data_IF_335398834893
#
_entry.id   IF_335398834893
#
_cell.length_a   1.000
_cell.length_b   1.000
_cell.length_c   1.000
_cell.angle_alpha   90.00
_cell.angle_beta   90.00
_cell.angle_gamma   90.00
#
_symmetry.space_group_name_H-M   'P 1'
#
loop_
_entity.id
_entity.type
_entity.pdbx_description
1 polymer ?
#
# COMPACT_ATOMS: atom_id res chain seq x y z
N UNK A 1 -4.97 3.48 18.64
CA UNK A 1 -4.69 4.71 18.21
C UNK A 1 -3.26 5.02 18.95
N UNK A 2 -3.23 4.23 20.03
CA UNK A 2 -1.71 4.22 20.31
C UNK A 2 -0.51 3.39 19.16
N UNK A 3 -0.12 3.04 18.80
CA UNK A 3 0.34 2.50 17.62
C UNK A 3 0.92 3.59 16.88
N UNK A 4 -0.71 3.87 15.78
CA UNK A 4 -0.88 4.97 14.75
C UNK A 4 0.23 5.82 14.86
N UNK A 5 0.30 6.66 16.03
CA UNK A 5 1.06 8.08 16.57
C UNK A 5 2.62 7.33 16.78
N UNK A 6 3.15 6.44 17.15
CA UNK A 6 4.34 6.04 17.64
C UNK A 6 4.74 5.58 15.72
N UNK A 7 4.13 5.02 14.85
CA UNK A 7 4.96 5.15 13.69
C UNK A 7 4.78 6.32 12.75
N UNK A 8 3.86 7.38 13.06
CA UNK A 8 3.95 8.84 12.03
C UNK A 8 5.41 9.29 13.19
N UNK A 9 5.41 9.37 14.03
CA UNK A 9 6.81 10.23 15.00
C UNK A 9 8.01 9.44 14.78
N UNK A 10 8.40 7.79 14.17
CA UNK A 10 9.63 7.39 13.16
C UNK A 10 9.77 7.87 12.68
N UNK A 11 8.83 7.67 11.72
CA UNK A 11 9.11 8.42 10.13
C UNK A 11 9.04 9.98 9.87
N UNK A 12 8.15 10.77 10.85
CA UNK A 12 9.06 12.64 11.04
C UNK A 12 10.24 12.37 11.42
N UNK A 13 10.63 11.62 12.69
CA UNK A 13 12.35 11.61 12.81
C UNK A 13 13.42 11.08 11.69
N UNK A 14 13.25 10.29 10.47
CA UNK A 14 13.98 9.72 9.78
C UNK A 14 14.13 10.67 8.87
N UNK A 15 12.28 11.40 8.42
CA UNK A 15 12.65 12.33 7.30
C UNK A 15 13.19 14.04 7.45
N UNK A 16 13.37 13.84 9.47
CA UNK A 16 14.16 14.85 10.01
C UNK A 16 15.47 15.07 9.40
N UNK A 17 15.69 13.51 10.10
CA UNK A 17 16.99 13.38 9.65
C UNK A 17 17.90 13.34 8.38
N UNK A 18 16.72 12.75 7.56
CA UNK A 18 17.50 12.96 6.21
C UNK A 18 17.42 14.63 5.73
N UNK A 19 16.88 15.53 6.18
CA UNK A 19 16.51 16.68 6.14
C UNK A 19 17.95 17.66 6.61
N UNK A 20 18.22 16.98 8.01
CA UNK A 20 19.59 17.48 8.33
C UNK A 20 20.88 17.68 7.25
N UNK A 21 20.72 16.22 6.95
CA UNK A 21 22.15 16.04 5.84
C UNK A 21 22.01 17.06 4.73
N UNK A 22 21.15 18.23 4.61
CA UNK A 22 21.88 19.37 3.49
C UNK A 22 22.66 20.16 3.88
N UNK A 23 22.71 20.45 5.09
CA UNK A 23 23.95 21.09 5.65
C UNK A 23 25.07 20.68 5.65
N UNK A 24 25.08 19.55 5.75
CA UNK A 24 26.55 18.51 5.12
C UNK A 24 27.12 18.49 4.21
N UNK A 25 25.99 17.32 3.15
CA UNK A 25 26.42 17.67 1.65
C UNK A 25 25.04 16.98 1.35
N UNK A 26 24.60 18.17 0.43
CA UNK A 26 23.34 18.17 -0.55
C UNK A 26 23.45 17.19 -1.31
N UNK A 27 24.48 16.24 -1.82
CA UNK A 27 24.51 15.43 -2.42
C UNK A 27 23.82 13.72 -2.04
N UNK A 28 25.02 14.19 -0.41
CA UNK A 28 24.43 12.91 0.54
C UNK A 28 22.53 12.90 0.97
N UNK A 29 22.26 14.46 1.16
CA UNK A 29 20.49 14.53 1.15
C UNK A 29 19.85 14.32 -0.34
N UNK A 30 20.60 14.92 -1.17
CA UNK A 30 19.63 14.13 -2.64
C UNK A 30 19.48 12.72 -2.77
N UNK A 31 20.44 12.08 -2.34
CA UNK A 31 20.54 10.46 -2.86
C UNK A 31 19.87 10.03 -1.73
N UNK A 32 19.40 10.20 -0.23
CA UNK A 32 18.88 9.98 0.60
C UNK A 32 17.06 10.31 0.49
N UNK A 33 16.77 11.21 0.37
CA UNK A 33 15.31 11.65 -0.36
C UNK A 33 14.95 10.80 -1.32
N UNK A 34 15.73 10.78 -2.05
CA UNK A 34 15.32 9.94 -3.44
C UNK A 34 15.22 8.56 -3.31
N UNK A 35 16.30 8.06 -2.93
CA UNK A 35 16.37 6.41 -2.64
C UNK A 35 15.40 6.39 -1.29
N UNK A 36 14.62 7.02 -0.28
CA UNK A 36 13.77 7.13 0.18
C UNK A 36 11.94 6.79 -0.41
N UNK A 37 11.91 7.52 -1.61
CA UNK A 37 11.03 7.67 -2.62
C UNK A 37 11.27 6.55 -3.18
N UNK A 38 11.94 5.97 -3.55
CA UNK A 38 12.33 4.91 -4.56
C UNK A 38 11.58 3.60 -3.96
N UNK A 39 12.39 3.36 -2.44
CA UNK A 39 11.93 2.31 -1.89
C UNK A 39 10.17 2.35 -1.14
N UNK A 40 9.64 3.10 -1.05
CA UNK A 40 8.27 3.68 -1.32
C UNK A 40 7.73 3.11 -2.28
N UNK A 41 8.14 3.33 -3.54
CA UNK A 41 7.38 3.26 -5.09
C UNK A 41 7.76 1.76 -5.27
N UNK A 42 8.72 1.21 -5.05
CA UNK A 42 9.03 -0.40 -5.12
C UNK A 42 7.94 -1.07 -3.80
N UNK A 43 7.65 -0.56 -2.82
CA UNK A 43 7.29 -1.09 -1.64
C UNK A 43 5.66 -1.47 -2.09
N UNK A 44 4.97 0.22 -3.40
CA UNK A 44 3.37 0.09 -3.75
C UNK A 44 3.67 -0.86 -4.65
N UNK A 45 4.48 -0.76 -5.28
CA UNK A 45 4.56 -2.37 -6.56
C UNK A 45 4.43 -3.62 -6.01
N UNK A 46 5.11 -3.84 -4.77
CA UNK A 46 5.56 -5.08 -4.45
C UNK A 46 3.96 -5.84 -3.73
N UNK A 47 3.68 -4.42 -2.69
CA UNK A 47 2.11 -5.00 -2.37
C UNK A 47 0.82 -5.24 -3.29
N UNK A 48 0.93 -4.30 -4.21
CA UNK A 48 0.04 -4.31 -5.70
C UNK A 48 0.01 -5.37 -5.63
N UNK A 49 0.96 -5.77 -6.59
CA UNK A 49 1.42 -6.90 -7.24
C UNK A 49 1.28 -8.57 -6.53
N UNK A 50 0.89 -8.96 -5.42
CA UNK A 50 1.13 -9.84 -4.32
C UNK A 50 -0.23 -9.90 -3.89
N UNK A 51 -0.77 -8.73 -3.54
CA UNK A 51 -2.17 -8.95 -3.40
C UNK A 51 -3.42 -8.72 -4.43
N UNK A 52 -3.17 -8.70 -5.87
CA UNK A 52 -3.76 -8.34 -6.53
C UNK A 52 -4.73 -9.75 -7.14
N UNK A 53 -4.59 -11.00 -6.38
CA UNK A 53 -6.17 -11.40 -6.00
C UNK A 53 -7.09 -11.04 -5.21
N UNK A 54 -6.81 -10.14 -4.26
CA UNK A 54 -7.11 -10.04 -2.99
C UNK A 54 -7.50 -8.77 -3.54
N UNK A 55 -7.20 -7.60 -3.68
CA UNK A 55 -7.52 -6.30 -4.31
C UNK A 55 -8.82 -6.16 -4.97
N UNK A 56 -9.57 -6.07 -4.44
CA UNK A 56 -10.80 -4.96 -4.89
C UNK A 56 -10.73 -4.15 -6.09
N UNK A 57 -10.14 -3.07 -5.84
CA UNK A 57 -9.67 -1.89 -6.38
C UNK A 57 -8.67 -1.95 -7.31
N UNK A 58 -9.61 -1.87 -8.65
CA UNK A 58 -8.61 -2.07 -9.88
C UNK A 58 -7.54 -1.00 -9.86
N UNK A 59 -8.17 0.54 -9.48
CA UNK A 59 -7.71 1.73 -9.87
C UNK A 59 -6.05 2.05 -9.45
N UNK A 60 -6.10 0.98 -7.84
CA UNK A 60 -4.66 1.38 -7.30
C UNK A 60 -4.00 0.55 -7.74
N UNK A 61 -4.76 -1.42 -8.24
CA UNK A 61 -3.74 -1.84 -9.12
C UNK A 61 -2.96 -1.60 -9.85
N UNK A 62 -3.47 -0.72 -11.21
CA UNK A 62 -3.19 0.11 -12.06
C UNK A 62 -1.76 1.11 -11.67
N UNK A 63 -2.09 1.23 -10.82
CA UNK A 63 -1.25 2.86 -10.31
C UNK A 63 0.03 2.32 -9.76
N UNK A 64 -0.16 0.83 -9.01
CA UNK A 64 0.63 -0.11 -8.51
C UNK A 64 2.01 -0.65 -8.99
N UNK A 65 1.52 -1.19 -10.27
CA UNK A 65 2.15 -1.62 -11.10
C UNK A 65 3.08 -0.58 -11.98
N UNK A 66 2.41 1.10 -11.97
CA UNK A 66 2.86 2.09 -12.61
C UNK A 66 4.08 2.73 -12.06
N UNK A 67 3.82 2.38 -10.62
CA UNK A 67 4.76 3.09 -9.30
C UNK A 67 6.05 2.31 -9.47
N UNK A 68 6.21 0.97 -10.36
CA UNK A 68 7.29 -0.28 -9.95
C UNK A 68 8.92 0.90 -11.51
N UNK A 69 8.07 1.30 -12.87
CA UNK A 69 8.53 1.70 -13.81
C UNK A 69 9.06 3.28 -13.44
N UNK A 70 8.15 4.11 -12.65
CA UNK A 70 8.28 5.21 -12.19
C UNK A 70 9.44 5.56 -11.46
N UNK A 71 9.45 4.51 -10.19
CA UNK A 71 10.66 3.90 -9.46
C UNK A 71 12.24 3.88 -9.34
N UNK A 72 11.94 3.25 -11.12
CA UNK A 72 12.98 2.40 -11.85
C UNK A 72 13.67 3.58 -12.69
N UNK A 73 12.79 4.36 -13.12
CA UNK A 73 13.21 6.24 -13.84
C UNK A 73 13.66 7.02 -12.79
N UNK A 74 13.57 6.97 -11.64
CA UNK A 74 13.85 7.59 -10.70
C UNK A 74 15.25 6.82 -9.50
N UNK A 75 15.39 6.24 -9.70
CA UNK A 75 17.13 5.58 -9.45
C UNK A 75 17.71 5.77 -10.54
N UNK A 76 17.52 5.74 -11.85
CA UNK A 76 18.03 6.29 -12.65
C UNK A 76 18.85 7.31 -12.37
N UNK A 77 17.34 8.32 -12.54
CA UNK A 77 17.76 9.70 -12.07
C UNK A 77 18.83 9.74 -10.89
N UNK A 78 18.36 9.36 -9.82
CA UNK A 78 19.73 9.55 -8.98
C UNK A 78 20.82 9.45 -8.87
N UNK A 79 20.82 7.87 -9.80
CA UNK A 79 22.49 7.86 -10.22
C UNK A 79 23.23 8.52 -11.24
N UNK A 80 22.26 9.85 -11.89
CA UNK A 80 22.59 10.29 -12.98
C UNK A 80 22.96 11.73 -12.54
N UNK A 81 22.53 11.88 -11.03
CA UNK A 81 22.75 13.46 -10.35
C UNK A 81 24.08 13.80 -10.54
N UNK A 82 24.58 15.01 -10.79
CA UNK A 82 25.37 15.64 -10.74
C UNK A 82 26.31 15.68 -9.83
N UNK A 83 27.91 15.09 -9.46
CA UNK A 83 28.57 14.55 -8.50
C UNK A 83 28.41 13.16 -8.20
N UNK A 84 27.32 12.73 -8.53
CA UNK A 84 27.64 10.67 -8.21
C UNK A 84 28.77 9.85 -9.02
N UNK A 85 29.01 10.35 -10.22
CA UNK A 85 30.14 9.83 -10.91
C UNK A 85 30.05 8.81 -11.78
N UNK A 86 28.63 8.10 -11.88
CA UNK A 86 27.72 6.73 -12.15
C UNK A 86 28.42 6.79 -14.24
N UNK A 87 27.56 7.98 -14.70
CA UNK A 87 27.26 8.15 -15.96
C UNK A 87 28.45 8.91 -16.56
N UNK A 88 29.59 8.34 -16.74
CA UNK A 88 30.64 9.58 -16.75
C UNK A 88 30.35 10.77 -18.30
N UNK A 89 31.07 11.90 -18.76
CA UNK A 89 30.59 12.56 -19.45
C UNK A 89 29.14 12.96 -20.12
N UNK A 90 28.34 12.87 -18.73
CA UNK A 90 26.50 13.54 -19.05
C UNK A 90 26.65 14.52 -17.78
N UNK A 91 26.02 15.86 -17.78
CA UNK A 91 26.14 17.15 -16.99
C UNK A 91 24.55 17.13 -16.46
N UNK A 92 24.34 18.23 -15.50
CA UNK A 92 22.59 17.86 -15.29
C UNK A 92 21.74 17.70 -16.15
N UNK A 93 21.79 18.04 -17.13
CA UNK A 93 20.51 17.63 -18.53
C UNK A 93 20.56 15.93 -18.07
N UNK A 94 21.33 15.33 -18.21
CA UNK A 94 20.80 13.68 -17.99
C UNK A 94 19.39 13.51 -16.76
N UNK A 95 20.45 13.79 -15.68
CA UNK A 95 18.97 13.80 -14.89
C UNK A 95 17.90 14.57 -14.83
N UNK A 96 17.81 15.46 -15.46
CA UNK A 96 16.94 16.50 -15.89
C UNK A 96 15.55 15.76 -16.85
N UNK A 97 16.54 15.12 -17.50
CA UNK A 97 15.49 14.62 -18.91
C UNK A 97 14.88 13.02 -18.38
N UNK A 98 15.41 12.22 -17.20
CA UNK A 98 15.06 11.20 -16.13
C UNK A 98 14.28 11.64 -15.72
N UNK A 99 13.90 12.65 -14.84
CA UNK A 99 13.08 13.80 -14.08
C UNK A 99 11.71 13.82 -14.67
N UNK A 100 11.63 14.11 -15.88
CA UNK A 100 10.39 14.99 -16.75
C UNK A 100 10.06 13.80 -17.01
N UNK A 101 10.69 12.30 -17.61
CA UNK A 101 10.21 11.37 -18.29
C UNK A 101 9.16 10.51 -17.04
N UNK A 102 10.12 10.39 -15.86
CA UNK A 102 9.26 9.60 -14.88
C UNK A 102 7.87 10.52 -14.38
N UNK A 103 8.02 11.93 -14.80
CA UNK A 103 6.75 12.86 -14.16
C UNK A 103 5.38 12.76 -14.99
N UNK A 104 6.37 12.48 -16.16
CA UNK A 104 5.09 12.63 -17.33
C UNK A 104 4.50 10.93 -17.00
N UNK A 105 4.99 9.45 -17.07
CA UNK A 105 4.99 8.61 -16.60
C UNK A 105 3.39 8.43 -15.01
N UNK A 106 3.76 9.55 -14.59
CA UNK A 106 3.52 9.56 -13.31
C UNK A 106 2.30 10.24 -13.39
N UNK A 107 1.98 11.43 -13.93
CA UNK A 107 0.94 12.17 -13.99
C UNK A 107 -0.29 11.35 -14.97
N UNK A 108 0.23 10.97 -16.38
CA UNK A 108 -0.31 10.26 -17.04
C UNK A 108 -1.17 9.15 -16.37
N UNK A 109 -0.10 8.13 -15.53
CA UNK A 109 -0.94 7.49 -14.97
C UNK A 109 -2.06 7.85 -14.16
N UNK A 110 -2.19 8.82 -13.04
CA UNK A 110 -2.91 9.40 -12.48
C UNK A 110 -3.85 9.36 -12.80
N UNK A 111 -4.55 10.39 -14.78
CA UNK A 111 -5.05 10.61 -15.73
C UNK A 111 -5.99 9.15 -15.83
N UNK A 112 -5.23 8.21 -16.60
CA UNK A 112 -5.63 6.85 -16.92
C UNK A 112 -6.29 6.13 -15.70
N UNK A 113 -5.85 6.50 -14.45
CA UNK A 113 -6.81 5.34 -13.34
C UNK A 113 -7.64 4.91 -13.40
N UNK A 114 -8.47 6.08 -13.29
CA UNK A 114 -10.12 6.10 -13.42
C UNK A 114 -10.34 5.51 -14.02
N UNK A 115 -10.18 5.06 -15.48
CA UNK A 115 -10.57 4.31 -16.24
C UNK A 115 -10.69 3.06 -15.91
N UNK A 116 -9.93 2.62 -14.66
CA UNK A 116 -10.15 1.03 -14.40
C UNK A 116 -11.03 0.97 -13.27
N UNK A 117 -11.63 1.60 -12.70
CA UNK A 117 -12.68 1.13 -11.11
C UNK A 117 -13.46 -0.01 -11.93
N UNK A 118 -14.23 -0.03 -12.67
CA UNK A 118 -15.14 -0.75 -13.48
C UNK A 118 -14.59 -2.34 -14.44
N UNK A 119 -13.38 -1.93 -14.39
CA UNK A 119 -12.73 -2.85 -15.27
C UNK A 119 -11.77 -3.79 -15.25
N UNK A 120 -11.67 -4.35 -15.19
CA UNK A 120 -10.56 -5.67 -15.22
C UNK A 120 -9.68 -5.41 -15.60
N UNK A 121 -8.28 -5.42 -15.02
CA UNK A 121 -6.84 -5.35 -15.24
C UNK A 121 -6.18 -6.14 -15.90
N UNK A 122 -5.61 -6.06 -16.70
CA UNK A 122 -5.08 -6.90 -17.39
C UNK A 122 -3.38 -6.65 -16.82
N UNK A 123 -2.38 -7.21 -15.96
CA UNK A 123 -1.58 -6.99 -15.44
C UNK A 123 -0.36 -6.97 -16.49
N UNK A 124 -0.31 -8.20 -16.80
CA UNK A 124 0.76 -8.13 -17.67
C UNK A 124 0.61 -7.99 -18.60
N UNK A 125 -0.10 -7.69 -19.87
CA UNK A 125 -0.68 -6.37 -20.62
C UNK A 125 0.02 -4.50 -20.25
N UNK A 126 -0.42 -4.66 -19.15
CA UNK A 126 -0.02 -3.27 -18.29
C UNK A 126 1.75 -2.97 -18.04
N UNK A 127 2.45 -4.12 -17.69
CA UNK A 127 3.51 -4.24 -17.71
C UNK A 127 4.69 -4.55 -18.58
N UNK A 128 3.90 -5.20 -19.64
CA UNK A 128 4.92 -5.00 -21.24
C UNK A 128 4.45 -3.53 -21.95
N UNK A 129 3.00 -2.73 -21.59
CA UNK A 129 3.36 -1.00 -22.07
C UNK A 129 4.18 -0.53 -21.34
N UNK A 130 4.34 -0.44 -20.10
CA UNK A 130 5.25 0.18 -19.23
C UNK A 130 6.10 -0.02 -19.89
N UNK A 131 6.69 -1.23 -19.66
CA UNK A 131 8.02 -1.44 -20.55
C UNK A 131 8.94 -0.87 -21.75
N UNK A 132 7.41 -1.40 -22.43
CA UNK A 132 7.83 -0.97 -23.81
C UNK A 132 7.96 0.70 -24.08
N UNK A 133 7.15 1.02 -23.18
CA UNK A 133 6.92 2.70 -23.18
C UNK A 133 8.71 3.22 -22.66
N UNK A 134 9.21 2.71 -21.43
CA UNK A 134 10.33 2.81 -20.39
C UNK A 134 11.72 2.58 -21.59
N UNK A 135 11.31 1.35 -22.25
CA UNK A 135 12.42 1.21 -23.66
C UNK A 135 13.13 2.32 -23.60
N UNK A 136 12.00 2.79 -24.86
CA UNK A 136 11.62 3.78 -25.95
C UNK A 136 12.34 4.69 -25.15
N UNK A 137 11.99 5.43 -24.36
CA UNK A 137 12.15 6.54 -23.51
C UNK A 137 13.52 6.42 -23.03
N UNK A 138 14.01 5.80 -22.67
CA UNK A 138 15.52 5.43 -22.47
C UNK A 138 16.61 5.46 -23.09
N UNK A 139 16.39 4.52 -24.48
CA UNK A 139 16.55 4.53 -25.66
C UNK A 139 17.02 6.35 -26.24
N UNK A 140 15.71 6.38 -26.37
CA UNK A 140 16.14 8.33 -26.78
C UNK A 140 16.64 9.12 -26.33
N UNK A 141 16.62 8.41 -24.79
CA UNK A 141 18.17 9.54 -23.85
C UNK A 141 19.38 9.22 -24.25
N UNK A 142 19.37 7.96 -23.57
CA UNK A 142 20.99 7.38 -23.75
C UNK A 142 21.60 7.13 -24.98
N UNK A 143 21.16 6.43 -25.84
CA UNK A 143 21.55 5.49 -26.98
C UNK A 143 21.33 6.68 -28.45
N UNK A 144 20.35 7.14 -28.74
CA UNK A 144 20.00 7.74 -30.08
C UNK A 144 19.92 9.38 -29.19
N UNK A 145 20.02 9.65 -28.25
CA UNK A 145 20.15 11.47 -28.05
C UNK A 145 19.26 12.52 -28.48
N UNK A 146 17.92 11.93 -29.33
CA UNK A 146 16.74 12.64 -29.74
C UNK A 146 16.07 13.36 -28.38
N UNK A 147 16.33 12.85 -27.03
CA UNK A 147 15.39 13.73 -26.76
C UNK A 147 15.63 15.08 -26.38
N UNK A 148 14.63 15.97 -26.43
CA UNK A 148 15.49 17.52 -25.66
C UNK A 148 15.79 17.41 -24.71
N UNK A 149 16.63 18.64 -24.56
CA UNK A 149 17.40 19.24 -23.46
C UNK A 149 16.69 19.98 -22.75
N UNK A 150 16.43 19.29 -21.86
CA UNK A 150 16.26 19.86 -20.28
C UNK A 150 17.12 21.22 -19.56
N UNK A 151 18.12 20.99 -19.54
CA UNK A 151 19.36 22.13 -18.88
C UNK A 151 20.45 22.34 -19.54
N UNK A 152 21.05 23.45 -19.94
CA UNK A 152 22.08 23.86 -20.38
C UNK A 152 23.02 24.71 -19.92
N UNK A 153 24.37 23.94 -19.27
CA UNK A 153 25.23 24.56 -18.21
C UNK A 153 25.61 26.18 -18.93
N UNK A 154 25.62 27.01 -17.60
CA UNK A 154 25.60 28.73 -17.55
C UNK A 154 24.43 28.96 -18.22
N UNK A 155 23.92 28.84 -18.54
CA UNK A 155 22.20 29.30 -19.39
C UNK A 155 20.93 28.62 -17.88
N UNK A 156 21.09 27.61 -17.37
CA UNK A 156 19.50 27.37 -16.51
C UNK A 156 18.96 26.28 -17.58
N UNK A 157 17.41 25.81 -16.86
CA UNK A 157 16.65 25.25 -17.97
C UNK A 157 16.12 25.64 -18.83
N UNK A 158 15.99 25.20 -19.66
CA UNK A 158 15.24 25.15 -20.89
C UNK A 158 13.72 25.11 -21.32
N UNK A 159 13.67 26.35 -22.09
CA UNK A 159 12.02 25.96 -22.89
C UNK A 159 11.32 25.05 -22.39
N UNK A 160 11.93 23.83 -23.23
CA UNK A 160 10.86 22.59 -23.36
C UNK A 160 10.88 22.06 -21.71
N UNK A 161 11.57 22.28 -20.65
CA UNK A 161 11.42 21.75 -19.65
C UNK A 161 10.53 22.26 -19.36
N UNK A 162 10.55 23.43 -18.57
CA UNK A 162 9.66 24.60 -18.13
C UNK A 162 8.24 24.68 -18.45
N UNK A 163 8.04 24.39 -19.70
CA UNK A 163 6.71 23.95 -20.58
C UNK A 163 6.31 22.56 -20.29
N UNK A 164 7.07 21.70 -20.34
CA UNK A 164 6.74 20.13 -20.01
C UNK A 164 6.02 20.03 -18.25
N UNK A 165 6.61 20.74 -17.38
CA UNK A 165 6.73 20.97 -15.95
C UNK A 165 5.08 21.74 -15.72
N UNK A 166 4.49 22.64 -16.85
CA UNK A 166 3.21 23.32 -16.74
C UNK A 166 2.03 22.69 -17.33
N UNK A 167 2.92 21.55 -18.74
CA UNK A 167 2.38 20.37 -19.16
C UNK A 167 1.27 18.80 -18.12
N UNK A 168 2.53 18.97 -17.45
CA UNK A 168 2.28 17.81 -15.99
C UNK A 168 1.62 18.39 -15.02
N UNK A 169 1.65 19.22 -14.70
CA UNK A 169 0.89 20.31 -13.69
C UNK A 169 -0.79 19.98 -14.44
N UNK A 170 -1.28 20.62 -15.66
CA UNK A 170 -2.08 20.42 -16.05
C UNK A 170 -3.15 18.94 -15.98
N UNK A 171 -2.25 18.02 -16.75
CA UNK A 171 -2.63 16.47 -16.64
C UNK A 171 -3.30 16.36 -15.27
N UNK A 172 -2.20 16.59 -13.57
CA UNK A 172 -2.38 16.23 -12.77
C UNK A 172 -4.11 16.80 -12.25
N UNK A 173 -4.22 18.34 -12.83
CA UNK A 173 -5.54 19.22 -12.49
C UNK A 173 -6.61 18.10 -12.94
N UNK A 174 -6.37 18.11 -14.18
CA UNK A 174 -7.30 17.09 -14.98
C UNK A 174 -7.68 15.67 -14.54
N UNK A 175 -6.62 15.01 -14.02
CA UNK A 175 -6.78 13.44 -13.10
C UNK A 175 -7.37 14.00 -11.73
N UNK A 176 -7.42 15.16 -11.13
CA UNK A 176 -8.30 15.82 -10.28
C UNK A 176 -9.59 15.64 -10.43
N UNK A 177 -9.66 16.39 -11.87
CA UNK A 177 -11.35 16.74 -12.37
C UNK A 177 -11.58 15.31 -12.47
N UNK A 178 -10.84 14.16 -13.46
CA UNK A 178 -11.67 12.97 -14.04
C UNK A 178 -12.02 11.77 -12.27
N UNK A 179 -10.87 12.76 -11.34
CA UNK A 179 -11.13 11.52 -9.87
C UNK A 179 -12.68 11.85 -9.04
N UNK A 180 -12.63 13.60 -9.36
CA UNK A 180 -14.02 14.45 -8.68
C UNK A 180 -15.30 13.59 -9.53
N UNK A 181 -15.04 13.40 -10.44
CA UNK A 181 -16.77 12.53 -11.50
C UNK A 181 -16.74 11.51 -11.07
N UNK A 182 -15.58 10.34 -10.71
CA UNK A 182 -15.71 9.37 -10.32
C UNK A 182 -15.90 9.07 -8.68
N UNK A 183 -16.01 10.35 -7.98
CA UNK A 183 -15.95 10.15 -6.91
C UNK A 183 -17.17 9.06 -6.14
N UNK A 184 -18.30 8.35 -6.56
CA UNK A 184 -19.45 7.56 -6.11
C UNK A 184 -18.52 5.86 -6.28
N UNK A 185 -17.33 5.76 -6.76
CA UNK A 185 -17.44 4.39 -7.03
C UNK A 185 -15.86 4.42 -6.07
N UNK A 186 -15.54 5.82 -5.51
CA UNK A 186 -14.22 5.82 -4.74
C UNK A 186 -14.48 5.60 -3.04
N UNK A 187 -13.88 4.92 -2.61
CA UNK A 187 -13.71 4.45 -1.07
C UNK A 187 -13.39 6.45 -0.60
N UNK A 188 -13.96 7.07 0.31
CA UNK A 188 -13.72 8.04 0.68
C UNK A 188 -12.18 8.77 0.96
N UNK A 189 -11.85 7.63 1.51
CA UNK A 189 -10.27 7.66 2.14
C UNK A 189 -9.23 7.52 1.21
N UNK A 190 -9.51 6.57 0.56
CA UNK A 190 -8.56 6.35 -0.93
C UNK A 190 -8.93 7.29 -1.84
N UNK A 191 -9.51 8.28 -1.97
CA UNK A 191 -10.21 9.71 -2.56
C UNK A 191 -9.09 10.46 -1.86
N UNK A 192 -9.21 10.65 -0.49
CA UNK A 192 -8.62 11.35 0.12
C UNK A 192 -7.17 11.65 0.19
N UNK A 193 -6.59 10.19 0.01
CA UNK A 193 -5.18 10.29 -0.04
C UNK A 193 -4.53 10.30 -1.32
N UNK A 194 -5.28 9.88 -2.68
CA UNK A 194 -4.67 10.51 -4.18
C UNK A 194 -4.86 11.94 -4.27
N UNK A 195 -6.03 12.13 -3.84
CA UNK A 195 -6.64 14.13 -3.85
C UNK A 195 -4.94 14.81 -3.44
N UNK A 196 -4.55 14.39 -2.19
CA UNK A 196 -3.56 14.86 -1.19
C UNK A 196 -2.38 14.35 -2.26
N UNK A 197 -1.93 12.90 -2.77
CA UNK A 197 -0.56 12.95 -3.80
C UNK A 197 -0.67 13.64 -4.74
N UNK A 198 -1.74 13.74 -5.45
CA UNK A 198 -2.02 14.35 -6.92
C UNK A 198 -1.71 16.27 -6.26
N UNK A 199 -1.73 16.65 -5.52
CA UNK A 199 -1.54 17.74 -5.13
C UNK A 199 -0.53 18.38 -4.55
N UNK A 200 0.03 17.73 -4.07
CA UNK A 200 1.34 17.06 -3.47
C UNK A 200 2.62 17.15 -4.55
N UNK A 201 2.52 16.40 -5.32
CA UNK A 201 2.85 16.44 -6.75
C UNK A 201 2.97 17.87 -7.71
N UNK A 202 1.89 18.52 -8.24
CA UNK A 202 1.81 19.76 -8.45
C UNK A 202 2.64 20.88 -7.64
N UNK A 203 2.55 20.90 -6.27
CA UNK A 203 3.46 21.84 -5.55
C UNK A 203 5.00 21.48 -6.13
N UNK A 204 5.46 19.73 -5.62
CA UNK A 204 6.71 19.74 -6.18
C UNK A 204 7.05 20.04 -7.80
N UNK A 205 6.22 19.86 -8.01
CA UNK A 205 6.31 20.15 -10.03
C UNK A 205 6.45 22.11 -10.32
N UNK A 206 5.60 22.57 -9.18
CA UNK A 206 6.01 24.10 -9.70
C UNK A 206 7.26 24.09 -8.43
N UNK A 207 7.63 23.59 -7.60
CA UNK A 207 9.07 24.19 -6.80
C UNK A 207 10.14 23.58 -7.86
N UNK A 208 10.14 22.45 -8.93
CA UNK A 208 10.84 22.18 -9.86
C UNK A 208 11.22 23.20 -10.72
N UNK A 209 10.11 24.08 -11.10
CA UNK A 209 10.23 25.20 -12.24
C UNK A 209 10.88 26.66 -11.72
N UNK A 210 10.83 26.71 -10.39
CA UNK A 210 11.55 28.01 -9.66
C UNK A 210 12.62 27.08 -9.38
N UNK A 211 13.44 26.38 -10.21
CA UNK A 211 14.76 26.11 -10.12
C UNK A 211 16.15 26.63 -10.52
N UNK A 212 17.13 27.44 -9.60
CA UNK A 212 17.95 28.24 -10.53
C UNK A 212 19.56 27.19 -10.45
N UNK A 213 19.38 26.63 -9.53
CA UNK A 213 21.02 25.90 -9.84
C UNK A 213 20.57 24.84 -8.59
N UNK A 214 21.10 23.24 -9.15
CA UNK A 214 21.33 21.87 -8.63
C UNK A 214 21.28 21.85 -7.14
N UNK A 215 21.96 22.52 -6.26
CA UNK A 215 21.92 22.78 -4.79
C UNK A 215 21.09 23.59 -4.11
N UNK A 216 20.19 24.52 -4.83
CA UNK A 216 18.84 25.15 -4.51
C UNK A 216 17.64 24.33 -3.74
N UNK A 217 16.87 25.74 -2.79
CA UNK A 217 15.80 25.94 -1.56
C UNK A 217 14.60 24.87 -2.69
N UNK A 218 14.45 25.69 -3.59
CA UNK A 218 13.25 24.90 -4.94
C UNK A 218 13.35 23.66 -5.20
N UNK A 219 14.63 23.46 -5.15
CA UNK A 219 15.03 21.54 -5.26
C UNK A 219 14.86 20.64 -3.75
N UNK A 220 14.81 21.72 -2.78
CA UNK A 220 15.25 20.97 -1.57
C UNK A 220 13.25 20.44 -0.99
N UNK A 221 12.61 21.87 -1.49
CA UNK A 221 10.99 21.99 -0.82
C UNK A 221 10.23 20.63 -2.36
N UNK A 222 10.81 20.77 -3.31
CA UNK A 222 10.79 19.70 -4.70
C UNK A 222 10.41 18.21 -3.91
N UNK A 223 11.83 17.78 -3.14
CA UNK A 223 12.07 16.18 -3.11
C UNK A 223 10.96 16.27 -2.03
N UNK A 224 11.12 17.26 -0.86
CA UNK A 224 10.09 16.91 0.30
C UNK A 224 8.45 16.55 -0.12
N UNK A 225 7.68 17.53 -1.24
CA UNK A 225 6.46 17.11 -1.12
C UNK A 225 6.55 15.85 -2.73
N UNK A 226 7.31 15.47 -3.45
CA UNK A 226 7.43 14.41 -4.02
C UNK A 226 7.41 13.01 -2.67
N UNK A 227 8.08 13.14 -1.77
CA UNK A 227 8.19 12.18 -0.46
C UNK A 227 6.73 11.97 -0.14
N UNK A 228 6.25 13.52 0.26
CA UNK A 228 4.66 13.09 0.99
C UNK A 228 3.77 12.32 -0.23
N UNK A 229 4.03 12.74 -1.64
CA UNK A 229 3.03 12.37 -2.66
C UNK A 229 3.04 10.93 -2.81
N UNK A 230 4.18 10.26 -2.81
CA UNK A 230 4.56 8.89 -2.81
C UNK A 230 3.96 8.01 -1.38
N UNK A 231 4.49 9.00 -0.41
CA UNK A 231 3.81 8.04 1.02
C UNK A 231 2.16 8.13 1.36
N UNK A 232 1.23 9.27 0.60
CA UNK A 232 0.27 9.43 0.44
C UNK A 232 -0.60 8.27 -0.10
N UNK A 233 0.31 8.05 -1.54
CA UNK A 233 -0.29 6.49 -2.00
C UNK A 233 0.19 5.19 -1.66
N UNK A 234 1.05 5.27 -1.23
CA UNK A 234 1.57 3.57 -0.35
C UNK A 234 0.23 3.83 1.10
N UNK A 235 -0.41 5.02 1.13
CA UNK A 235 -1.05 5.13 2.61
C UNK A 235 -2.21 4.34 1.49
N UNK A 236 -2.49 4.73 0.47
CA UNK A 236 -3.66 4.27 0.07
C UNK A 236 -3.59 3.05 -0.20
N UNK A 237 -2.55 2.34 -0.83
CA UNK A 237 -2.54 1.46 -1.36
C UNK A 237 -2.80 -0.07 0.49
N UNK A 238 -1.86 0.62 0.88
CA UNK A 238 -1.71 -0.25 2.88
C UNK A 238 -3.30 -0.39 3.12
N UNK A 239 -3.82 1.05 2.73
CA UNK A 239 -5.40 0.68 3.57
C UNK A 239 -6.45 -0.10 3.00
N UNK A 240 -6.40 0.14 1.44
CA UNK A 240 -7.15 -1.19 0.43
C UNK A 240 -6.29 -2.80 0.59
N UNK A 241 -5.18 -2.79 0.24
CA UNK A 241 -4.57 -4.10 0.17
C UNK A 241 -4.62 -4.83 1.37
N UNK A 242 -4.30 -4.30 2.52
CA UNK A 242 -4.00 -5.15 3.83
C UNK A 242 -5.24 -4.90 4.79
N UNK A 243 -5.34 -3.47 5.22
CA UNK A 243 -5.93 -3.17 6.19
C UNK A 243 -7.60 -3.71 6.29
N UNK A 244 -8.08 -3.09 5.18
CA UNK A 244 -9.40 -3.63 5.36
C UNK A 244 -10.14 -5.08 5.11
N UNK A 245 -9.08 -5.68 3.90
CA UNK A 245 -9.71 -6.94 4.00
C UNK A 245 -8.76 -8.15 5.34
N UNK A 246 -8.24 -7.07 6.14
CA UNK A 246 -7.92 -8.17 7.73
C UNK A 246 -8.77 -7.67 8.53
N UNK A 247 -9.66 -6.13 8.66
CA UNK A 247 -10.49 -6.14 9.15
C UNK A 247 -11.99 -6.71 8.70
N UNK A 248 -12.52 -7.19 7.62
CA UNK A 248 -13.15 -7.78 7.15
C UNK A 248 -13.04 -9.04 7.78
N UNK A 249 -11.69 -10.05 7.49
CA UNK A 249 -11.91 -11.06 7.78
C UNK A 249 -11.84 -11.51 9.69
N UNK A 250 -11.33 -10.19 10.14
CA UNK A 250 -11.23 -10.53 11.81
C UNK A 250 -12.68 -10.15 11.89
N UNK A 251 -13.57 -9.84 11.38
CA UNK A 251 -15.06 -9.22 11.50
C UNK A 251 -15.92 -10.82 11.38
N UNK A 252 -15.38 -11.43 10.58
CA UNK A 252 -16.04 -12.89 9.66
C UNK A 252 -15.50 -14.12 11.44
N UNK A 253 -14.02 -14.03 11.35
CA UNK A 253 -13.92 -14.48 12.85
C UNK A 253 -14.43 -14.26 13.77
N UNK A 254 -15.05 -13.34 14.24
CA UNK A 254 -15.64 -13.07 15.76
C UNK A 254 -16.60 -13.36 15.46
N UNK A 255 -17.19 -13.46 13.99
CA UNK A 255 -19.03 -13.57 14.19
C UNK A 255 -19.25 -15.48 14.34
N UNK A 256 -18.10 -16.08 13.27
CA UNK A 256 -18.22 -17.64 13.72
C UNK A 256 -17.91 -17.88 15.05
N UNK A 257 -17.19 -17.13 15.61
CA UNK A 257 -16.60 -17.62 16.86
C UNK A 257 -18.32 -17.26 18.13
N UNK A 258 -18.65 -16.71 18.03
CA UNK A 258 -20.06 -16.36 18.20
C UNK A 258 -21.11 -17.19 17.85
N UNK A 259 -21.31 -17.42 16.74
CA UNK A 259 -22.32 -18.60 16.35
C UNK A 259 -21.86 -20.10 17.18
N UNK A 260 -20.70 -20.50 16.82
CA UNK A 260 -20.05 -21.15 17.07
C UNK A 260 -20.46 -21.72 19.03
N UNK A 261 -20.38 -20.91 19.82
CA UNK A 261 -21.06 -20.14 20.97
C UNK A 261 -22.45 -20.64 21.37
N UNK A 262 -22.86 -19.71 20.32
CA UNK A 262 -24.55 -19.80 20.65
C UNK A 262 -25.16 -21.14 20.13
N UNK A 263 -24.57 -21.91 19.31
CA UNK A 263 -24.87 -23.46 18.64
C UNK A 263 -24.77 -24.26 19.97
N UNK A 264 -23.16 -24.44 20.26
CA UNK A 264 -22.74 -24.95 21.72
C UNK A 264 -23.37 -25.01 23.02
N UNK A 265 -23.54 -23.55 23.24
CA UNK A 265 -25.16 -23.39 24.31
C UNK A 265 -26.29 -23.64 23.82
N UNK A 266 -27.07 -23.85 22.90
CA UNK A 266 -28.05 -24.55 22.29
C UNK A 266 -28.45 -25.62 22.48
N UNK A 267 -26.68 -26.54 22.19
CA UNK A 267 -27.10 -28.01 22.42
C UNK A 267 -26.88 -28.67 23.58
N UNK A 268 -25.93 -27.79 24.13
CA UNK A 268 -26.13 -28.21 26.05
C UNK A 268 -27.29 -27.70 26.59
N UNK A 269 -27.88 -27.01 26.45
CA UNK A 269 -29.41 -26.51 26.71
C UNK A 269 -30.80 -27.81 26.44
N UNK A 270 -30.44 -28.26 25.03
CA UNK A 270 -31.12 -29.46 25.02
C UNK A 270 -31.46 -31.01 25.60
N UNK A 271 -29.64 -30.73 25.87
CA UNK A 271 -29.39 -31.62 26.79
C UNK A 271 -29.35 -31.65 27.82
N UNK A 272 -29.68 -30.45 28.85
CA UNK A 272 -30.28 -30.44 30.20
C UNK A 272 -31.60 -30.24 30.21
N UNK A 273 -32.61 -29.93 29.07
CA UNK A 273 -34.07 -29.72 29.63
C UNK A 273 -34.74 -31.19 28.99
N UNK A 274 -33.79 -32.17 28.42
CA UNK A 274 -34.66 -33.46 27.78
C UNK A 274 -34.92 -33.86 29.70
N UNK A 275 -36.73 -34.47 29.07
CA UNK A 275 -36.93 -35.32 30.14
C UNK A 275 -36.45 -36.77 30.74
N UNK A 276 -35.50 -37.07 29.77
CA UNK A 276 -34.95 -38.65 30.24
C UNK A 276 -32.91 -38.58 30.17
N UNK A 277 -32.34 -39.60 30.59
CA UNK A 277 -31.28 -40.18 31.01
C UNK A 277 -30.73 -39.63 29.82
N UNK A 278 -29.40 -38.34 29.39
CA UNK A 278 -29.05 -38.68 28.43
C UNK A 278 -27.02 -38.97 29.07
N UNK A 279 -26.57 -40.28 28.89
CA UNK A 279 -25.76 -40.15 29.24
C UNK A 279 -24.50 -40.69 27.99
N UNK A 280 -23.17 -40.24 28.49
CA UNK A 280 -22.21 -40.61 26.74
C UNK A 280 -20.81 -41.31 27.59
N UNK A 281 -20.87 -42.69 27.27
CA UNK A 281 -19.98 -43.61 27.86
C UNK A 281 -18.32 -43.61 26.65
N UNK A 282 -17.73 -43.65 26.93
CA UNK A 282 -16.68 -43.86 26.54
C UNK A 282 -15.98 -45.33 25.88
N UNK A 283 -14.97 -45.81 24.86
CA UNK A 283 -14.95 -46.76 25.25
C UNK A 283 -14.27 -47.42 26.31
N UNK A 284 -13.66 -46.56 27.42
CA UNK A 284 -13.24 -47.05 28.56
C UNK A 284 -13.95 -47.44 29.58
N UNK A 285 -15.27 -47.50 28.91
CA UNK A 285 -16.53 -47.85 30.05
C UNK A 285 -16.51 -46.30 31.00
N UNK A 286 -15.91 -45.40 30.88
CA UNK A 286 -16.38 -43.99 31.47
C UNK A 286 -16.92 -43.14 31.02
N UNK A 287 -17.57 -42.47 31.75
CA UNK A 287 -18.88 -41.69 31.28
C UNK A 287 -18.03 -40.18 31.35
N UNK A 288 -18.21 -39.86 29.52
CA UNK A 288 -17.71 -38.49 29.12
C UNK A 288 -18.89 -37.47 29.32
N UNK A 289 -20.18 -37.74 29.51
CA UNK A 289 -21.32 -36.31 29.72
C UNK A 289 -22.20 -37.09 29.89
N UNK A 290 -22.66 -36.47 31.19
CA UNK A 290 -24.54 -36.70 31.69
C UNK A 290 -24.98 -35.55 31.48
N UNK A 291 -26.48 -35.49 31.37
CA UNK A 291 -27.39 -34.52 31.40
C UNK A 291 -27.67 -34.32 32.61
N UNK A 292 -28.46 -33.08 32.94
CA UNK A 292 -28.93 -32.77 34.23
C UNK A 292 -29.91 -34.03 35.14
N UNK A 293 -30.79 -34.49 33.82
CA UNK A 293 -31.58 -35.15 34.48
C UNK A 293 -31.12 -36.25 35.33
N UNK A 294 -30.33 -36.95 34.72
CA UNK A 294 -29.32 -37.84 35.14
C UNK A 294 -28.49 -37.79 36.15
N UNK A 295 -27.97 -36.60 36.64
CA UNK A 295 -27.63 -36.10 37.82
C UNK A 295 -29.00 -35.99 38.84
N UNK A 296 -29.77 -35.32 38.59
CA UNK A 296 -31.18 -35.62 39.50
C UNK A 296 -31.82 -36.77 39.65
N UNK A 297 -31.82 -37.47 38.86
CA UNK A 297 -32.07 -39.00 39.11
C UNK A 297 -31.03 -40.05 40.13
N UNK A 298 -29.80 -39.80 39.66
CA UNK A 298 -28.92 -40.10 40.38
C UNK A 298 -28.16 -39.26 41.83
N UNK A 299 -28.59 -38.52 42.07
CA UNK A 299 -28.53 -37.50 43.49
C UNK A 299 -27.36 -37.10 43.65
N UNK A 300 -26.38 -37.02 42.83
CA UNK A 300 -25.15 -36.93 42.80
C UNK A 300 -24.73 -35.64 41.48
N UNK A 301 -23.67 -35.06 42.35
CA UNK A 301 -23.07 -33.51 40.78
C UNK A 301 -22.52 -34.22 39.83
N UNK A 302 -22.82 -33.79 39.07
CA UNK A 302 -21.70 -34.11 37.41
C UNK A 302 -20.14 -34.43 37.72
N UNK A 303 -19.90 -33.52 38.58
CA UNK A 303 -18.41 -33.57 38.66
C UNK A 303 -17.84 -35.13 39.48
N UNK A 304 -18.97 -35.63 39.94
CA UNK A 304 -18.76 -36.81 41.29
C UNK A 304 -19.19 -38.06 39.89
N UNK A 305 -19.25 -38.01 38.77
CA UNK A 305 -19.89 -38.99 37.60
C UNK A 305 -18.94 -38.97 36.61
N UNK A 306 -18.38 -37.62 36.22
CA UNK A 306 -17.60 -37.86 35.20
C UNK A 306 -16.53 -38.59 35.29
N UNK A 307 -15.68 -39.20 34.23
CA UNK A 307 -14.79 -39.74 34.20
C UNK A 307 -14.57 -41.60 35.18
N UNK A 308 -15.89 -41.85 35.63
CA UNK A 308 -16.14 -42.83 36.92
C UNK A 308 -16.55 -43.69 35.69
N UNK A 309 -16.12 -45.29 36.13
CA UNK A 309 -16.75 -46.39 34.63
C UNK A 309 -18.27 -46.28 35.33
N UNK A 310 -19.08 -46.22 34.31
CA UNK A 310 -20.05 -46.36 34.09
C UNK A 310 -21.20 -47.64 35.19
N UNK A 311 -20.88 -49.03 34.34
CA UNK A 311 -21.25 -50.32 34.86
C UNK A 311 -20.63 -50.68 36.31
N UNK A 312 -19.91 -50.42 37.09
CA UNK A 312 -19.30 -50.53 38.11
C UNK A 312 -20.07 -49.80 39.36
N UNK A 313 -20.02 -48.48 38.94
CA UNK A 313 -20.55 -47.19 40.05
C UNK A 313 -22.42 -47.21 39.99
N UNK A 314 -22.75 -47.41 38.86
CA UNK A 314 -24.42 -46.66 38.98
C UNK A 314 -25.50 -47.57 38.24
N UNK A 315 -24.85 -49.36 38.13
CA UNK A 315 -25.86 -50.10 37.96
C UNK A 315 -25.86 -51.05 39.14
N UNK A 316 -27.18 -51.88 39.39
CA UNK A 316 -27.65 -52.90 40.82
C UNK A 316 -26.13 -53.76 39.80
N UNK A 317 -25.59 -54.52 41.17
CA UNK A 317 -25.26 -55.43 41.15
C UNK A 317 -26.38 -56.82 40.76
N UNK A 318 -26.79 -57.85 39.75
CA UNK A 318 -27.70 -58.79 39.92
C UNK A 318 -27.53 -59.25 40.56
#
# INVERSE_FOLDING_TARGET
MKGLKLDITSGILILAGIVITERYCYLLYHSLVELFSILIGFSIFLIAWNTRSIMANNYLLFLGNAYLFISFIDLLHTLAYKGMGVFKGFDADLPTQLWITARYMESISFLIAPLFFNKKVNVKAILFIYFLITTVTLSSIFYVKIFPHCFIEGKGLTWFKILSEYAICLILIASIWHLYKSKMEFERLVFGWTISAILSTIISEIAFTFYISVYGLSNFVGHIFKVISFYCIYKGIVETALKRPYEILWRRLKQNEQKLKEERDRAQSYLDVAGVILVVIGVDERVKLINRKGCELLGLREDQIIGKNWFDHFLPQD
#
